data_IF_154284614822
#
_entry.id   IF_154284614822
#
_cell.length_a   1.000
_cell.length_b   1.000
_cell.length_c   1.000
_cell.angle_alpha   90.00
_cell.angle_beta   90.00
_cell.angle_gamma   90.00
#
_symmetry.space_group_name_H-M   'P 1'
#
loop_
_entity.id
_entity.type
_entity.pdbx_description
1 polymer ?
#
# COMPACT_ATOMS: atom_id res chain seq x y z
N UNK A 1 53.51 -10.78 19.58
CA UNK A 1 51.89 -10.58 20.01
C UNK A 1 50.94 -9.40 19.59
N UNK A 2 52.18 -7.87 20.17
CA UNK A 2 51.22 -6.69 19.52
C UNK A 2 50.90 -6.37 18.56
N UNK A 3 51.42 -6.96 17.45
CA UNK A 3 50.70 -6.20 16.20
C UNK A 3 49.72 -7.27 15.85
N UNK A 4 49.69 -8.10 15.71
CA UNK A 4 48.56 -8.57 15.43
C UNK A 4 46.93 -8.27 15.73
N UNK A 5 47.03 -7.82 17.04
CA UNK A 5 46.06 -6.69 17.78
C UNK A 5 45.61 -5.77 16.92
N UNK A 6 46.77 -4.66 16.72
CA UNK A 6 46.48 -3.17 15.57
C UNK A 6 46.14 -3.61 14.54
N UNK A 7 46.69 -5.05 13.87
CA UNK A 7 45.79 -5.10 12.27
C UNK A 7 44.79 -5.20 12.33
N UNK A 8 44.10 -6.19 13.11
CA UNK A 8 42.75 -6.36 13.48
C UNK A 8 41.45 -5.42 13.49
N UNK A 9 42.55 -4.76 14.86
CA UNK A 9 42.00 -3.53 15.33
C UNK A 9 41.23 -2.33 14.05
N UNK A 10 42.48 -2.10 12.93
CA UNK A 10 42.11 -1.23 11.80
C UNK A 10 40.67 -2.23 11.09
N UNK A 11 41.12 -3.33 10.81
CA UNK A 11 40.14 -3.90 9.99
C UNK A 11 38.57 -4.21 10.76
N UNK A 12 38.24 -4.02 12.22
CA UNK A 12 37.20 -3.96 12.65
C UNK A 12 36.80 -2.62 12.57
N UNK A 13 37.75 -1.51 12.64
CA UNK A 13 37.68 -0.04 12.40
C UNK A 13 37.01 0.64 10.90
N UNK A 14 37.10 -0.35 9.80
CA UNK A 14 36.95 -0.35 8.53
C UNK A 14 35.89 -0.60 8.29
N UNK A 15 35.17 -2.07 9.20
CA UNK A 15 34.04 -2.90 9.12
C UNK A 15 33.03 -1.99 9.79
N UNK A 16 33.18 -0.91 10.68
CA UNK A 16 32.10 -0.35 11.27
C UNK A 16 31.94 0.95 10.56
N UNK A 17 32.85 1.67 10.11
CA UNK A 17 32.62 2.69 8.99
C UNK A 17 31.72 2.13 7.80
N UNK A 18 31.85 1.00 7.11
CA UNK A 18 30.91 0.54 6.01
C UNK A 18 29.77 0.53 6.78
N UNK A 19 29.44 -0.37 8.03
CA UNK A 19 28.13 -0.54 8.47
C UNK A 19 27.63 0.79 8.51
N UNK A 20 28.11 1.64 9.24
CA UNK A 20 27.46 2.98 9.33
C UNK A 20 27.03 4.05 8.19
N UNK A 21 27.86 3.52 7.10
CA UNK A 21 27.52 4.42 5.79
C UNK A 21 26.42 3.58 4.98
N UNK A 22 26.44 1.95 5.22
CA UNK A 22 25.29 0.87 4.88
C UNK A 22 23.53 1.54 5.40
N UNK A 23 23.96 1.95 6.83
CA UNK A 23 22.88 2.53 7.78
C UNK A 23 22.10 3.71 6.84
N UNK A 24 23.01 4.39 6.42
CA UNK A 24 23.05 6.07 6.20
C UNK A 24 21.85 6.00 4.50
N UNK A 25 22.08 4.57 3.72
CA UNK A 25 20.98 4.45 2.73
C UNK A 25 19.69 3.89 3.24
N UNK A 26 19.22 4.23 4.68
CA UNK A 26 17.58 4.10 5.09
C UNK A 26 16.64 5.49 4.25
N UNK A 27 15.81 5.20 2.87
CA UNK A 27 15.21 6.14 2.41
C UNK A 27 14.33 6.97 3.44
N UNK A 28 14.33 8.06 2.75
CA UNK A 28 13.10 8.93 3.56
C UNK A 28 12.20 8.65 3.08
N UNK A 29 11.29 8.50 3.76
CA UNK A 29 9.45 8.29 3.29
C UNK A 29 9.41 9.57 2.63
N UNK A 30 9.51 9.62 1.07
CA UNK A 30 8.80 10.49 0.16
C UNK A 30 7.47 10.94 0.24
N UNK A 31 7.15 11.79 1.01
CA UNK A 31 5.38 11.47 1.08
C UNK A 31 5.71 13.07 0.29
N UNK A 32 5.90 13.03 -0.52
CA UNK A 32 5.84 14.22 -2.02
C UNK A 32 5.06 14.61 -3.13
N UNK A 33 4.11 14.80 -2.86
CA UNK A 33 2.81 15.47 -3.77
C UNK A 33 3.17 15.50 -5.02
N UNK A 34 4.52 16.70 -5.55
CA UNK A 34 5.00 16.91 -6.40
C UNK A 34 5.66 16.09 -7.19
N UNK A 35 6.37 14.74 -6.77
CA UNK A 35 6.86 14.13 -7.12
C UNK A 35 5.78 13.03 -7.84
N UNK A 36 4.14 12.61 -7.24
CA UNK A 36 3.72 11.69 -8.06
C UNK A 36 2.78 12.80 -9.43
N UNK A 37 2.75 13.98 -8.93
CA UNK A 37 2.22 14.93 -10.23
C UNK A 37 2.73 15.00 -11.20
N UNK A 38 4.14 14.80 -10.97
CA UNK A 38 5.57 14.51 -12.08
C UNK A 38 5.83 13.59 -12.73
N UNK A 39 5.50 12.38 -12.09
CA UNK A 39 5.69 11.57 -12.60
C UNK A 39 3.80 11.08 -13.67
N UNK A 40 2.84 11.47 -13.06
CA UNK A 40 1.62 11.15 -13.70
C UNK A 40 1.70 12.10 -15.44
N UNK A 41 2.30 13.54 -15.20
CA UNK A 41 2.73 14.82 -16.15
C UNK A 41 3.33 13.95 -16.99
N UNK A 42 4.91 12.85 -16.52
CA UNK A 42 5.29 12.19 -17.81
C UNK A 42 4.38 11.08 -18.45
N UNK A 43 3.85 10.44 -17.68
CA UNK A 43 3.13 9.09 -17.78
C UNK A 43 2.28 9.78 -19.12
N UNK A 44 1.13 10.46 -19.08
CA UNK A 44 0.48 11.30 -20.09
C UNK A 44 1.27 11.49 -21.02
N UNK A 45 2.15 12.33 -21.18
CA UNK A 45 3.46 12.61 -22.39
C UNK A 45 3.63 11.45 -22.97
N UNK A 46 4.05 9.90 -22.14
CA UNK A 46 4.66 9.21 -23.25
C UNK A 46 2.98 8.34 -23.43
N UNK A 47 2.09 8.77 -23.44
CA UNK A 47 0.88 7.74 -23.79
C UNK A 47 0.62 8.54 -25.08
N UNK A 48 0.36 10.27 -24.91
CA UNK A 48 0.30 10.83 -25.95
C UNK A 48 0.85 11.20 -27.34
N UNK A 49 2.08 11.33 -26.94
CA UNK A 49 3.33 10.79 -27.70
C UNK A 49 3.68 10.03 -28.42
N UNK A 50 3.91 8.96 -27.38
CA UNK A 50 4.31 7.48 -27.79
C UNK A 50 3.95 6.60 -28.26
N UNK A 51 2.66 6.70 -28.24
CA UNK A 51 2.10 5.58 -29.05
C UNK A 51 1.82 6.11 -30.45
N UNK A 52 2.70 5.08 -31.27
CA UNK A 52 2.15 4.83 -33.01
C UNK A 52 0.69 5.32 -33.45
N UNK A 53 -0.30 4.82 -32.55
CA UNK A 53 -1.46 5.24 -32.85
C UNK A 53 -2.29 5.50 -31.53
N UNK A 54 -2.20 6.75 -31.64
CA UNK A 54 -2.64 7.80 -30.37
C UNK A 54 -3.84 7.51 -29.89
N UNK A 55 -4.34 7.02 -28.62
CA UNK A 55 -4.93 7.18 -28.07
C UNK A 55 -5.85 8.17 -28.05
N UNK A 56 -7.27 8.29 -27.84
CA UNK A 56 -7.66 9.62 -27.60
C UNK A 56 -8.46 9.81 -26.24
N UNK A 57 -7.68 10.93 -25.58
CA UNK A 57 -8.09 11.10 -24.52
C UNK A 57 -9.24 12.01 -24.15
N UNK A 58 -10.25 10.94 -24.21
CA UNK A 58 -11.77 11.46 -23.89
C UNK A 58 -12.62 10.31 -22.57
N UNK A 59 -14.04 10.85 -22.77
CA UNK A 59 -14.50 10.19 -21.53
C UNK A 59 -14.53 8.41 -22.08
N UNK A 60 -14.25 8.08 -23.33
CA UNK A 60 -14.37 6.54 -23.69
C UNK A 60 -13.19 5.96 -22.81
N UNK A 61 -12.04 6.18 -22.75
CA UNK A 61 -10.58 6.53 -22.56
C UNK A 61 -10.57 6.26 -20.74
N UNK A 62 -11.41 7.72 -20.71
CA UNK A 62 -12.18 7.74 -18.85
C UNK A 62 -12.49 6.07 -18.28
N UNK A 63 -13.66 5.69 -18.86
CA UNK A 63 -14.31 4.96 -18.71
C UNK A 63 -13.70 3.58 -18.34
N UNK A 64 -12.63 3.44 -19.54
CA UNK A 64 -11.21 2.33 -19.31
C UNK A 64 -11.25 2.06 -18.15
N UNK A 65 -9.95 3.42 -18.63
CA UNK A 65 -8.80 3.46 -17.14
C UNK A 65 -9.80 3.71 -15.71
N UNK A 66 -10.85 3.82 -15.48
CA UNK A 66 -11.77 3.65 -14.27
C UNK A 66 -11.98 2.42 -13.78
N UNK A 67 -12.31 1.21 -15.03
CA UNK A 67 -12.81 0.27 -14.68
C UNK A 67 -11.49 -0.60 -14.14
N UNK A 68 -10.77 -0.86 -15.19
CA UNK A 68 -8.77 -0.97 -15.13
C UNK A 68 -8.68 -0.79 -13.54
N UNK A 69 -8.40 0.44 -13.32
CA UNK A 69 -8.03 0.92 -12.36
C UNK A 69 -7.74 0.25 -10.78
N UNK A 70 -9.82 0.26 -10.98
CA UNK A 70 -10.39 -0.05 -9.72
C UNK A 70 -10.29 -1.86 -10.00
N UNK A 71 -9.84 -2.63 -10.96
CA UNK A 71 -9.97 -4.03 -10.80
C UNK A 71 -8.55 -4.38 -10.76
N UNK A 72 -7.63 -3.40 -10.94
CA UNK A 72 -5.88 -3.74 -10.46
C UNK A 72 -5.76 -3.69 -8.94
N UNK A 73 -6.70 -2.77 -8.48
CA UNK A 73 -6.87 -2.21 -7.19
C UNK A 73 -7.49 -3.49 -5.97
N UNK A 74 -8.52 -3.61 -6.73
CA UNK A 74 -9.43 -4.67 -5.97
C UNK A 74 -10.33 -6.01 -6.98
N UNK A 75 -9.21 -6.46 -7.40
CA UNK A 75 -9.68 -7.61 -8.39
C UNK A 75 -10.86 -8.43 -7.49
N UNK A 76 -10.13 -8.95 -6.43
CA UNK A 76 -11.47 -9.74 -5.56
C UNK A 76 -12.77 -8.97 -5.22
N UNK A 77 -12.47 -8.23 -5.29
CA UNK A 77 -13.26 -7.31 -4.41
C UNK A 77 -14.03 -7.33 -3.12
N UNK A 78 -13.39 -7.19 -2.08
CA UNK A 78 -12.25 -7.63 -0.81
C UNK A 78 -12.86 -6.63 -0.20
N UNK A 79 -12.36 -5.47 -0.54
CA UNK A 79 -12.05 -4.03 0.34
C UNK A 79 -13.09 -3.56 0.25
N UNK A 80 -13.50 -2.81 -0.77
CA UNK A 80 -14.27 -1.76 -1.04
C UNK A 80 -15.94 -2.18 -1.07
N UNK A 81 -16.20 -1.40 -0.53
CA UNK A 81 -17.85 -1.15 0.07
C UNK A 81 -19.11 -0.72 -1.12
N UNK A 82 -20.12 -0.92 -1.38
CA UNK A 82 -21.18 -0.93 -2.70
C UNK A 82 -21.02 1.11 -1.97
N UNK A 83 -20.86 1.40 -1.46
CA UNK A 83 -20.73 3.21 -1.34
C UNK A 83 -19.57 3.46 -1.38
N UNK A 84 -18.65 3.16 -1.58
CA UNK A 84 -17.32 3.84 -2.20
C UNK A 84 -17.69 3.55 -3.69
N UNK A 85 -17.78 2.62 -4.39
CA UNK A 85 -18.05 2.24 -5.68
C UNK A 85 -18.98 3.61 -6.06
N UNK A 86 -20.35 3.97 -5.23
CA UNK A 86 -20.76 5.19 -5.71
C UNK A 86 -20.40 6.50 -5.78
N UNK A 87 -19.38 6.56 -4.76
CA UNK A 87 -18.26 7.76 -4.86
C UNK A 87 -17.29 7.71 -5.96
N UNK A 88 -17.03 6.53 -6.07
CA UNK A 88 -15.77 6.57 -7.53
C UNK A 88 -16.43 6.83 -8.73
N UNK A 89 -17.49 6.95 -8.95
CA UNK A 89 -18.39 6.28 -9.94
C UNK A 89 -18.64 7.87 -10.58
N UNK A 90 -18.79 9.25 -10.01
CA UNK A 90 -18.66 10.49 -9.73
C UNK A 90 -17.81 11.28 -10.85
N UNK A 91 -16.53 10.06 -11.35
CA UNK A 91 -15.46 10.14 -11.90
C UNK A 91 -15.40 9.74 -12.90
N UNK A 92 -16.48 8.69 -13.46
CA UNK A 92 -16.37 7.77 -14.68
C UNK A 92 -15.81 8.22 -15.58
N UNK A 93 -16.30 9.49 -15.80
CA UNK A 93 -15.99 9.88 -17.51
C UNK A 93 -15.36 11.69 -17.35
N UNK A 94 -14.75 11.36 -16.33
CA UNK A 94 -13.68 12.87 -15.97
C UNK A 94 -12.04 12.59 -16.00
N UNK A 95 -11.81 11.56 -16.08
CA UNK A 95 -10.24 11.69 -15.56
C UNK A 95 -9.36 11.60 -17.14
N UNK A 96 -9.42 12.02 -18.20
CA UNK A 96 -8.52 12.10 -18.75
C UNK A 96 -8.98 13.68 -18.86
N UNK A 97 -9.56 14.52 -18.31
CA UNK A 97 -9.38 16.12 -17.50
C UNK A 97 -8.75 15.81 -16.88
N UNK A 98 -8.25 15.30 -15.60
CA UNK A 98 -7.64 15.21 -14.50
C UNK A 98 -6.59 14.91 -14.71
N UNK A 99 -5.93 13.99 -15.94
CA UNK A 99 -4.84 13.16 -16.45
C UNK A 99 -4.25 14.56 -16.90
N UNK A 100 -4.93 15.53 -17.71
CA UNK A 100 -4.49 17.03 -18.77
C UNK A 100 -4.48 18.18 -17.77
N UNK A 101 -4.61 18.00 -16.47
CA UNK A 101 -5.05 19.03 -15.71
C UNK A 101 -3.74 18.38 -14.66
N UNK A 102 -3.01 17.46 -14.31
CA UNK A 102 -2.00 16.65 -13.62
C UNK A 102 -2.65 16.57 -12.12
N UNK A 103 -4.18 16.58 -12.51
CA UNK A 103 -4.72 16.58 -11.00
C UNK A 103 -4.72 14.99 -10.66
N UNK A 104 -4.52 14.29 -9.30
CA UNK A 104 -4.32 13.41 -8.94
C UNK A 104 -5.21 12.56 -7.91
N UNK A 105 -6.48 13.67 -7.92
CA UNK A 105 -7.37 13.56 -6.56
C UNK A 105 -8.43 12.13 -6.72
N UNK A 106 -8.54 11.62 -7.77
CA UNK A 106 -9.54 10.00 -7.75
C UNK A 106 -8.31 9.26 -7.44
N UNK A 107 -6.91 9.01 -7.67
CA UNK A 107 -6.15 7.79 -7.17
C UNK A 107 -5.49 8.09 -5.96
N UNK A 108 -5.63 9.15 -5.28
CA UNK A 108 -5.40 9.32 -3.78
C UNK A 108 -6.80 9.01 -3.14
N UNK A 109 -7.89 9.50 -3.55
CA UNK A 109 -9.29 8.83 -3.05
C UNK A 109 -9.14 7.67 -2.72
N UNK A 110 -9.39 6.63 -4.09
CA UNK A 110 -9.23 5.21 -4.03
C UNK A 110 -8.04 4.67 -3.51
N UNK A 111 -7.31 4.99 -3.35
CA UNK A 111 -5.56 5.12 -2.61
C UNK A 111 -5.99 5.03 -1.17
N UNK A 112 -5.91 6.37 -0.50
CA UNK A 112 -6.97 6.33 0.97
C UNK A 112 -8.30 5.50 1.12
N UNK A 113 -9.08 5.34 0.58
CA UNK A 113 -10.10 4.20 0.77
C UNK A 113 -9.92 2.84 1.15
N UNK A 114 -8.67 2.38 0.06
CA UNK A 114 -8.21 0.80 0.65
C UNK A 114 -7.49 1.04 1.65
N UNK A 115 -6.78 2.15 2.34
CA UNK A 115 -6.00 1.94 3.73
C UNK A 115 -6.51 1.78 4.41
N UNK A 116 -8.15 2.61 4.64
CA UNK A 116 -9.15 3.13 5.40
C UNK A 116 -9.62 1.28 5.37
N UNK A 117 -10.24 0.55 4.37
CA UNK A 117 -10.54 -0.86 4.70
C UNK A 117 -9.60 -1.36 5.24
N UNK A 118 -8.19 -1.55 4.70
CA UNK A 118 -7.17 -2.32 5.50
C UNK A 118 -7.06 -2.36 7.07
N UNK A 119 -7.05 -0.75 7.16
CA UNK A 119 -7.09 -0.69 8.54
C UNK A 119 -8.44 -1.49 9.33
N UNK A 120 -9.88 -1.16 8.98
CA UNK A 120 -11.19 -1.82 9.42
C UNK A 120 -10.81 -3.11 9.46
N UNK A 121 -10.31 -3.61 8.56
CA UNK A 121 -10.48 -5.22 8.81
C UNK A 121 -9.58 -5.70 9.27
N UNK A 122 -8.52 -5.11 9.59
CA UNK A 122 -7.16 -5.36 10.66
C UNK A 122 -7.68 -5.53 12.00
N UNK A 123 -8.54 -4.18 12.84
CA UNK A 123 -9.47 -4.35 13.96
C UNK A 123 -10.10 -5.38 13.75
N UNK A 124 -10.96 -5.70 13.02
CA UNK A 124 -12.20 -7.06 13.36
C UNK A 124 -11.26 -8.11 13.36
N UNK A 125 -10.39 -8.38 12.59
CA UNK A 125 -9.52 -9.42 12.43
C UNK A 125 -8.88 -9.96 14.24
N UNK A 126 -8.67 -8.68 14.66
CA UNK A 126 -7.82 -9.17 16.37
C UNK A 126 -9.05 -9.29 17.39
N UNK A 127 -10.07 -8.33 16.88
CA UNK A 127 -10.97 -9.16 17.63
C UNK A 127 -11.60 -10.13 17.75
N UNK A 128 -11.87 -10.53 16.72
CA UNK A 128 -12.29 -12.29 16.09
C UNK A 128 -11.54 -12.89 16.83
N UNK A 129 -9.75 -13.17 16.54
CA UNK A 129 -8.85 -13.90 17.42
C UNK A 129 -8.90 -13.73 18.84
N UNK A 130 -9.02 -12.46 19.50
CA UNK A 130 -8.97 -12.41 20.76
C UNK A 130 -10.17 -13.33 21.48
N UNK A 131 -11.51 -13.63 20.48
CA UNK A 131 -12.89 -13.74 21.35
C UNK A 131 -12.43 -15.37 20.85
N UNK A 132 -12.32 -15.93 20.06
CA UNK A 132 -11.30 -17.36 19.46
C UNK A 132 -11.18 -17.94 20.95
N UNK A 133 -9.89 -17.21 21.15
CA UNK A 133 -8.57 -17.39 22.18
C UNK A 133 -9.25 -17.48 23.47
N UNK A 134 -10.18 -16.48 23.97
CA UNK A 134 -11.00 -16.65 25.34
C UNK A 134 -11.95 -17.75 25.14
N UNK A 135 -12.74 -17.87 24.21
CA UNK A 135 -13.85 -19.06 24.37
C UNK A 135 -13.01 -20.61 24.58
N UNK A 136 -11.53 -20.75 23.58
CA UNK A 136 -11.12 -21.84 23.73
C UNK A 136 -10.37 -22.17 25.16
N UNK A 137 -10.28 -20.90 25.78
CA UNK A 137 -9.48 -20.90 27.08
C UNK A 137 -10.80 -21.36 28.13
N UNK A 138 -11.83 -21.42 28.10
CA UNK A 138 -12.96 -21.42 28.48
C UNK A 138 -13.46 -22.44 28.71
N UNK A 139 -13.46 -23.23 27.51
CA UNK A 139 -14.02 -24.97 26.76
C UNK A 139 -12.50 -25.83 27.80
N UNK A 140 -11.09 -25.29 28.08
CA UNK A 140 -10.48 -26.01 28.58
C UNK A 140 -10.56 -25.89 30.10
N UNK A 141 -10.73 -24.86 30.67
CA UNK A 141 -11.16 -24.35 31.94
C UNK A 141 -11.46 -25.71 32.50
N UNK A 142 -13.47 -25.41 31.98
CA UNK A 142 -14.40 -26.45 32.13
C UNK A 142 -13.88 -27.87 32.06
N UNK A 143 -13.32 -28.30 31.35
CA UNK A 143 -12.93 -29.57 31.01
C UNK A 143 -11.88 -29.96 32.39
N UNK A 144 -10.96 -29.26 32.59
CA UNK A 144 -10.13 -29.20 33.83
C UNK A 144 -11.43 -29.34 34.97
N UNK A 145 -11.72 -28.78 34.88
CA UNK A 145 -12.82 -28.51 36.60
C UNK A 145 -13.81 -30.27 36.24
N UNK A 146 -14.56 -30.37 35.40
CA UNK A 146 -14.92 -31.80 35.43
C UNK A 146 -14.07 -32.73 35.61
N UNK A 147 -12.71 -32.85 35.36
CA UNK A 147 -12.01 -33.85 35.56
C UNK A 147 -11.73 -33.66 36.83
N UNK A 148 -11.61 -32.49 37.57
CA UNK A 148 -10.95 -32.79 38.85
C UNK A 148 -12.25 -33.20 39.93
N UNK A 149 -13.34 -32.92 39.64
CA UNK A 149 -14.89 -32.78 39.95
C UNK A 149 -15.40 -34.66 40.32
N UNK A 150 -14.49 -35.42 39.35
CA UNK A 150 -14.49 -37.10 38.71
C UNK A 150 -13.78 -37.50 39.80
#
# INVERSE_FOLDING_TARGET
MKNIMKKNFKVLSLLMVLAFASCSFTSKKFDNPDKDKKLIELITFVIERGHFDPIAFDDAFSEELFSDYLEIVDPVKRYFYASDYKEFEKYRTSLDDQLKSVDISFFNLVHERVLERISEAKEIYHDILAKLLIILLMKILILIMKILVM
#
